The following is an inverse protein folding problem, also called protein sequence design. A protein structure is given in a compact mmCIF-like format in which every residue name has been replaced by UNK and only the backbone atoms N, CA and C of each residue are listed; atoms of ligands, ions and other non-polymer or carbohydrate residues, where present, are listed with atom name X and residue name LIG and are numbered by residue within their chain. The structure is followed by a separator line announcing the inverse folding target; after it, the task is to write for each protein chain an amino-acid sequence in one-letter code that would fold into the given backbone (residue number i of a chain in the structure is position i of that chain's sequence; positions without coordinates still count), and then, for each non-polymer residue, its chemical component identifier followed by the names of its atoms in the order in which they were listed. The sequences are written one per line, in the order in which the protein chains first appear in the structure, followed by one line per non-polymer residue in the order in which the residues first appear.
data_IF_222594665075
#
_entry.id   IF_222594665075
#
_cell.length_a   1.000
_cell.length_b   1.000
_cell.length_c   1.000
_cell.angle_alpha   90.00
_cell.angle_beta   90.00
_cell.angle_gamma   90.00
#
_symmetry.space_group_name_H-M   'P 1'
#
loop_
_entity.id
_entity.type
_entity.pdbx_description
1 polymer ?
#
# COMPACT_ATOMS: atom_id res chain seq x y z
N UNK A 1 -17.80 -16.76 -3.03
CA UNK A 1 -16.84 -16.04 -2.18
C UNK A 1 -16.70 -14.81 -3.14
N UNK A 2 -16.97 -13.53 -2.19
CA UNK A 2 -16.73 -12.75 -2.87
C UNK A 2 -15.25 -12.27 -3.95
N UNK A 3 -15.83 -12.47 -5.52
CA UNK A 3 -14.58 -12.36 -6.45
C UNK A 3 -13.78 -10.90 -6.21
N UNK A 4 -12.70 -10.87 -6.56
CA UNK A 4 -11.54 -9.80 -6.84
C UNK A 4 -10.95 -9.86 -8.44
N UNK A 5 -11.18 -7.82 -8.49
CA UNK A 5 -11.00 -7.86 -10.12
C UNK A 5 -9.38 -7.17 -9.86
N UNK A 6 -8.27 -6.99 -9.95
CA UNK A 6 -6.88 -6.45 -9.87
C UNK A 6 -7.07 -5.37 -11.15
N UNK A 7 -7.61 -4.01 -11.77
CA UNK A 7 -7.31 -3.36 -12.92
C UNK A 7 -6.27 -2.21 -12.89
N UNK A 8 -5.18 -1.99 -13.72
CA UNK A 8 -4.20 -1.40 -13.44
C UNK A 8 -3.55 -1.43 -14.76
N UNK A 9 -2.89 0.01 -15.14
CA UNK A 9 -2.02 0.28 -16.69
C UNK A 9 -0.75 -0.90 -16.65
N UNK A 10 -0.38 -1.44 -15.42
CA UNK A 10 0.56 -2.76 -15.70
C UNK A 10 0.20 -3.90 -15.27
N UNK A 11 0.27 -4.71 -16.40
CA UNK A 11 0.16 -5.95 -15.70
C UNK A 11 0.98 -6.88 -14.75
N UNK A 12 2.25 -6.25 -14.81
CA UNK A 12 3.26 -6.84 -13.88
C UNK A 12 3.26 -6.12 -12.51
N UNK A 13 2.12 -4.59 -12.57
CA UNK A 13 2.01 -4.34 -10.68
C UNK A 13 0.68 -4.88 -10.95
N UNK A 14 -0.11 -5.32 -11.55
CA UNK A 14 -1.75 -5.98 -10.96
C UNK A 14 -1.29 -7.41 -10.49
N UNK A 15 -0.31 -8.26 -11.81
CA UNK A 15 0.55 -9.52 -11.00
C UNK A 15 0.95 -9.73 -9.61
N UNK A 16 1.91 -8.54 -9.07
CA UNK A 16 2.46 -8.19 -7.76
C UNK A 16 1.59 -8.25 -6.68
N UNK A 17 0.71 -7.16 -7.06
CA UNK A 17 -0.70 -6.88 -5.97
C UNK A 17 -1.52 -8.30 -5.86
N UNK A 18 -1.82 -8.81 -7.03
CA UNK A 18 -2.27 -10.16 -6.61
C UNK A 18 -1.41 -11.46 -6.08
N UNK A 19 0.07 -11.13 -6.10
CA UNK A 19 0.70 -12.36 -5.34
C UNK A 19 0.74 -12.01 -4.11
N UNK A 20 1.33 -10.46 -3.73
CA UNK A 20 0.76 -9.91 -2.28
C UNK A 20 -0.82 -10.43 -1.41
N UNK A 21 -1.48 -10.01 -1.67
CA UNK A 21 -3.08 -10.62 -2.01
C UNK A 21 -2.66 -12.31 -1.34
N UNK A 22 -2.82 -12.83 -2.51
CA UNK A 22 -2.57 -13.86 -2.17
C UNK A 22 -1.86 -14.96 -1.14
N UNK A 23 -0.81 -14.15 -1.03
CA UNK A 23 0.31 -14.41 0.33
C UNK A 23 -0.85 -14.34 1.36
N UNK A 24 -1.39 -13.28 1.63
CA UNK A 24 -2.04 -12.98 2.87
C UNK A 24 -3.72 -13.59 3.19
N UNK A 25 -4.11 -13.81 1.70
CA UNK A 25 -5.48 -14.45 1.90
C UNK A 25 -5.51 -16.25 1.74
N UNK A 26 -4.97 -16.70 0.95
CA UNK A 26 -4.65 -17.92 0.56
C UNK A 26 -4.98 -18.22 -0.82
N UNK A 27 -4.99 -19.33 -1.33
CA UNK A 27 -5.12 -19.70 -2.71
C UNK A 27 -6.71 -19.75 -2.94
N UNK A 28 -7.63 -19.74 -1.74
CA UNK A 28 -9.36 -20.05 -2.30
C UNK A 28 -9.52 -18.79 -2.85
N UNK A 29 -9.20 -17.62 -2.80
CA UNK A 29 -9.80 -16.10 -3.10
C UNK A 29 -9.51 -16.35 -4.56
N UNK A 30 -10.65 -15.77 -5.11
CA UNK A 30 -10.95 -15.87 -6.49
C UNK A 30 -10.05 -14.07 -6.96
N UNK A 31 -8.47 -14.43 -7.43
CA UNK A 31 -8.04 -12.98 -7.48
C UNK A 31 -7.69 -12.96 -9.11
N UNK A 32 -8.84 -12.12 -10.12
CA UNK A 32 -8.42 -12.14 -11.49
C UNK A 32 -7.84 -10.84 -12.06
N UNK A 33 -7.44 -10.91 -13.11
CA UNK A 33 -6.63 -9.67 -13.49
C UNK A 33 -6.81 -9.09 -14.60
N UNK A 34 -6.89 -7.46 -14.21
CA UNK A 34 -6.99 -6.86 -16.12
C UNK A 34 -6.30 -5.75 -15.65
N UNK A 35 -5.04 -5.94 -15.84
CA UNK A 35 -3.70 -5.44 -16.34
C UNK A 35 -3.08 -5.34 -17.82
N UNK A 36 -2.93 -4.01 -17.91
CA UNK A 36 -2.14 -3.49 -19.28
C UNK A 36 -2.97 -3.71 -20.27
N UNK A 37 -2.55 -3.74 -22.04
CA UNK A 37 -2.89 -3.79 -22.94
C UNK A 37 -2.74 -5.29 -23.76
N UNK A 38 -3.13 -5.51 -24.62
CA UNK A 38 -2.78 -6.68 -25.61
C UNK A 38 -1.69 -7.39 -25.88
N UNK A 39 -1.05 -6.15 -26.20
CA UNK A 39 0.59 -6.05 -26.26
C UNK A 39 1.44 -6.34 -25.09
N UNK A 40 2.18 -7.37 -24.78
CA UNK A 40 2.92 -7.61 -24.12
C UNK A 40 3.83 -6.18 -23.28
N UNK A 41 3.67 -6.11 -22.20
CA UNK A 41 4.46 -5.12 -21.54
C UNK A 41 3.66 -3.55 -21.67
N UNK A 42 3.36 -3.14 -22.43
CA UNK A 42 2.14 -2.09 -22.85
C UNK A 42 1.54 -1.29 -21.83
N UNK A 43 1.59 -0.48 -21.37
CA UNK A 43 0.44 0.62 -20.42
C UNK A 43 -0.44 1.09 -21.27
N UNK A 44 -1.29 0.35 -20.54
CA UNK A 44 -2.76 0.80 -20.89
C UNK A 44 -4.15 0.11 -19.98
N UNK A 45 -5.01 0.22 -20.12
CA UNK A 45 -6.17 -0.60 -19.31
C UNK A 45 -7.39 -0.29 -20.61
N UNK A 46 -8.25 -1.95 -20.85
CA UNK A 46 -8.95 -1.99 -21.58
C UNK A 46 -10.24 -2.68 -21.22
N UNK A 47 -11.37 -2.04 -21.47
CA UNK A 47 -12.96 -2.39 -20.70
C UNK A 47 -13.10 -3.87 -21.73
N UNK A 48 -13.07 -4.61 -22.26
CA UNK A 48 -13.13 -5.55 -22.69
C UNK A 48 -12.56 -6.77 -21.49
N UNK A 49 -11.32 -6.56 -21.26
CA UNK A 49 -10.48 -7.75 -20.24
C UNK A 49 -11.67 -7.28 -18.75
N UNK A 50 -11.40 -6.05 -18.46
CA UNK A 50 -11.99 -5.76 -17.46
C UNK A 50 -13.43 -6.37 -17.12
N UNK A 51 -14.46 -6.61 -18.19
CA UNK A 51 -15.22 -7.38 -18.30
C UNK A 51 -15.09 -8.43 -17.87
N UNK A 52 -14.29 -9.54 -18.90
CA UNK A 52 -14.10 -10.92 -18.53
C UNK A 52 -13.52 -10.91 -17.39
N UNK A 53 -13.06 -10.49 -17.11
CA UNK A 53 -11.75 -10.60 -15.51
C UNK A 53 -13.17 -10.72 -14.81
N UNK A 54 -14.11 -9.95 -14.99
CA UNK A 54 -15.15 -9.61 -13.77
C UNK A 54 -16.32 -10.97 -14.07
N UNK A 55 -16.59 -11.90 -15.44
CA UNK A 55 -16.97 -12.91 -15.40
C UNK A 55 -16.18 -14.43 -14.86
N UNK A 56 -14.97 -14.03 -14.73
CA UNK A 56 -13.92 -15.38 -14.34
C UNK A 56 -14.08 -15.09 -12.75
N UNK A 57 -13.94 -14.04 -12.43
CA UNK A 57 -14.35 -13.75 -10.89
C UNK A 57 -15.36 -13.52 -9.81
N UNK A 58 -16.58 -13.85 -10.62
CA UNK A 58 -17.65 -14.07 -10.35
C UNK A 58 -18.23 -15.50 -10.24
N UNK A 59 -18.81 -15.62 -8.70
CA UNK A 59 -19.10 -17.34 -7.88
C UNK A 59 -20.55 -17.23 -7.44
N UNK A 60 -20.87 -15.82 -7.45
CA UNK A 60 -22.60 -15.01 -7.29
C UNK A 60 -22.53 -14.45 -5.98
N UNK A 61 -21.82 -14.47 -5.12
CA UNK A 61 -21.57 -13.71 -3.80
C UNK A 61 -20.96 -12.23 -4.07
N UNK A 62 -20.69 -12.03 -5.41
CA UNK A 62 -20.92 -10.28 -6.05
C UNK A 62 -18.79 -10.34 -6.38
N UNK A 63 -18.64 -9.45 -7.09
CA UNK A 63 -16.95 -9.05 -7.52
C UNK A 63 -16.64 -7.53 -7.10
N UNK A 64 -15.35 -7.25 -6.08
CA UNK A 64 -15.13 -6.45 -6.27
C UNK A 64 -14.09 -5.88 -6.82
N UNK A 65 -14.25 -4.79 -7.88
CA UNK A 65 -13.26 -4.18 -8.48
C UNK A 65 -12.48 -3.37 -8.11
N UNK A 66 -10.88 -3.59 -8.25
CA UNK A 66 -9.63 -2.39 -7.53
C UNK A 66 -9.11 -2.12 -8.71
N UNK A 67 -8.75 -0.47 -8.85
CA UNK A 67 -8.21 0.23 -9.99
C UNK A 67 -7.00 1.16 -9.52
N UNK A 68 -6.19 1.51 -10.46
CA UNK A 68 -5.12 2.24 -9.83
C UNK A 68 -4.97 3.62 -10.14
N UNK A 69 -5.25 4.11 -11.24
CA UNK A 69 -5.55 5.15 -11.99
C UNK A 69 -6.75 5.63 -12.50
N UNK A 70 -7.03 7.16 -12.72
CA UNK A 70 -8.29 7.53 -13.82
C UNK A 70 -8.89 6.78 -14.87
N UNK A 71 -7.78 6.24 -15.73
CA UNK A 71 -8.25 5.75 -17.08
C UNK A 71 -8.69 4.15 -17.04
N UNK A 72 -7.90 3.69 -15.29
CA UNK A 72 -8.79 2.35 -15.36
C UNK A 72 -9.86 2.02 -15.03
N UNK A 73 -10.45 3.54 -13.94
CA UNK A 73 -11.70 3.33 -13.39
C UNK A 73 -12.55 3.77 -14.88
N UNK A 74 -12.16 4.65 -15.89
CA UNK A 74 -13.01 4.71 -16.79
C UNK A 74 -13.09 3.60 -18.10
N UNK A 75 -11.94 2.82 -17.95
CA UNK A 75 -12.23 1.37 -18.23
C UNK A 75 -13.15 0.80 -17.73
N UNK A 76 -13.38 0.76 -16.44
CA UNK A 76 -14.27 -0.53 -15.36
C UNK A 76 -15.23 0.29 -15.52
N UNK A 77 -15.68 1.52 -15.66
CA UNK A 77 -16.94 1.90 -15.85
C UNK A 77 -17.89 1.50 -16.89
N UNK A 78 -16.92 1.65 -18.01
CA UNK A 78 -16.59 1.03 -19.56
C UNK A 78 -17.48 -0.44 -19.49
N UNK A 79 -16.77 -1.42 -19.09
CA UNK A 79 -17.16 -2.66 -18.42
C UNK A 79 -18.65 -2.78 -18.15
N UNK A 80 -18.55 -2.45 -17.26
CA UNK A 80 -20.22 -2.57 -16.54
C UNK A 80 -21.49 -2.11 -17.37
N UNK A 81 -20.57 -1.09 -18.81
CA UNK A 81 -22.18 -1.06 -19.68
C UNK A 81 -21.98 -2.25 -20.87
N UNK A 82 -20.94 -2.89 -20.89
CA UNK A 82 -21.33 -4.46 -21.54
C UNK A 82 -22.03 -5.86 -20.50
N UNK A 83 -21.90 -5.73 -18.79
CA UNK A 83 -22.79 -6.71 -18.24
C UNK A 83 -24.42 -6.05 -18.40
N UNK A 84 -24.76 -7.35 -18.14
CA UNK A 84 -26.64 -7.43 -17.92
C UNK A 84 -26.62 -7.12 -16.50
N UNK A 85 -27.91 -6.33 -16.54
CA UNK A 85 -28.51 -5.79 -14.82
C UNK A 85 -27.91 -6.34 -14.00
N UNK A 86 -28.47 -7.85 -14.12
CA UNK A 86 -28.33 -8.42 -12.72
C UNK A 86 -26.91 -8.89 -12.38
N UNK A 87 -25.74 -8.49 -13.58
CA UNK A 87 -24.23 -8.91 -13.12
C UNK A 87 -23.99 -7.52 -12.88
N UNK A 88 -24.80 -6.44 -13.40
CA UNK A 88 -24.18 -5.25 -12.86
C UNK A 88 -24.32 -4.92 -11.81
N UNK A 89 -25.59 -5.31 -10.70
CA UNK A 89 -25.53 -5.49 -9.31
C UNK A 89 -25.18 -6.08 -8.41
N UNK A 90 -24.07 -7.27 -8.84
CA UNK A 90 -23.43 -7.77 -8.32
C UNK A 90 -21.83 -7.37 -8.13
N UNK A 91 -21.68 -6.49 -8.76
CA UNK A 91 -20.07 -5.74 -9.20
C UNK A 91 -20.14 -4.12 -8.10
N UNK A 92 -19.09 -4.15 -7.65
CA UNK A 92 -18.89 -2.63 -6.74
C UNK A 92 -17.60 -2.57 -7.37
N UNK A 93 -17.16 -1.09 -7.83
CA UNK A 93 -15.94 -0.60 -8.33
C UNK A 93 -15.85 0.01 -7.07
N UNK A 94 -14.35 0.03 -6.67
CA UNK A 94 -14.00 0.29 -5.47
C UNK A 94 -12.90 1.38 -5.73
N UNK A 95 -13.00 2.48 -4.65
CA UNK A 95 -12.12 3.75 -4.80
C UNK A 95 -10.68 3.42 -3.95
N UNK A 96 -10.74 2.07 -3.32
CA UNK A 96 -9.74 1.95 -2.38
C UNK A 96 -7.95 2.31 -2.83
N UNK A 97 -7.32 2.06 -2.70
CA UNK A 97 -5.84 2.09 -2.73
C UNK A 97 -5.68 0.86 -3.19
N UNK A 98 -4.91 0.71 -4.46
CA UNK A 98 -4.71 -0.49 -5.14
C UNK A 98 -4.29 -1.49 -4.30
N UNK A 99 -3.32 -1.81 -3.69
CA UNK A 99 -2.00 -2.41 -2.98
C UNK A 99 -3.03 -2.90 -1.64
N UNK A 100 -3.08 -1.67 -0.82
CA UNK A 100 -3.83 -2.06 0.58
C UNK A 100 -4.89 -2.44 0.25
N UNK A 101 -5.73 -1.66 -0.42
CA UNK A 101 -7.25 -2.44 -0.64
C UNK A 101 -7.09 -4.25 -1.24
N UNK A 102 -6.33 -4.29 -2.28
CA UNK A 102 -6.58 -5.34 -2.64
C UNK A 102 -6.04 -6.50 -1.42
N UNK A 103 -5.05 -6.40 -0.94
CA UNK A 103 -4.67 -7.31 0.55
C UNK A 103 -5.77 -7.32 1.57
N UNK A 104 -6.24 -5.73 1.97
CA UNK A 104 -7.46 -6.13 2.60
C UNK A 104 -8.87 -6.79 2.67
N UNK A 105 -9.25 -6.47 0.78
CA UNK A 105 -9.80 -7.12 0.62
C UNK A 105 -10.23 -8.50 0.51
N UNK A 106 -8.75 -9.17 -0.01
CA UNK A 106 -8.69 -10.68 -0.05
C UNK A 106 -9.15 -11.09 1.29
N UNK A 107 -8.30 -10.71 1.99
CA UNK A 107 -8.61 -11.55 3.59
C UNK A 107 -9.74 -11.22 4.10
N UNK A 108 -11.44 -10.18 3.85
CA UNK A 108 -12.28 -9.91 4.05
C UNK A 108 -12.92 -11.12 3.45
N UNK A 109 -12.49 -11.27 1.78
CA UNK A 109 -13.92 -12.08 1.35
C UNK A 109 -12.71 -13.31 1.89
N UNK A 110 -11.88 -13.80 2.08
CA UNK A 110 -11.34 -14.90 2.53
C UNK A 110 -12.45 -15.78 3.92
N UNK A 111 -13.05 -14.47 4.86
CA UNK A 111 -13.55 -14.17 5.64
C UNK A 111 -15.09 -14.78 5.12
N UNK A 112 -15.40 -14.32 4.33
CA UNK A 112 -17.23 -14.69 3.71
C UNK A 112 -17.78 -13.30 3.74
N UNK A 113 -17.06 -12.61 4.17
CA UNK A 113 -17.59 -11.43 4.00
C UNK A 113 -18.40 -10.71 2.94
N UNK A 114 -19.61 -10.20 3.67
CA UNK A 114 -20.28 -9.25 1.86
C UNK A 114 -19.52 -8.47 1.19
N UNK A 115 -20.06 -8.49 0.46
CA UNK A 115 -19.29 -7.47 -0.93
C UNK A 115 -18.92 -6.04 -0.15
N UNK A 116 -20.11 -5.71 0.18
CA UNK A 116 -20.31 -4.51 0.97
C UNK A 116 -19.27 -4.48 2.39
N UNK A 117 -19.14 -4.79 3.25
CA UNK A 117 -17.81 -5.43 4.04
C UNK A 117 -16.73 -5.49 3.45
N UNK A 118 -16.03 -6.46 2.23
CA UNK A 118 -14.93 -6.17 1.76
C UNK A 118 -14.82 -4.80 1.09
N UNK A 119 -15.65 -4.27 0.47
CA UNK A 119 -15.19 -2.77 0.07
C UNK A 119 -15.04 -1.97 1.32
N UNK A 120 -15.47 -1.80 2.26
CA UNK A 120 -15.57 -1.22 3.28
C UNK A 120 -14.19 -1.11 3.86
N UNK A 121 -13.38 -2.94 4.31
CA UNK A 121 -12.25 -3.14 3.99
C UNK A 121 -11.28 -2.33 3.65
N UNK A 122 -11.36 -2.63 2.00
CA UNK A 122 -10.81 -2.42 0.77
C UNK A 122 -10.65 -0.61 1.21
N UNK A 123 -11.48 -0.06 1.44
CA UNK A 123 -11.09 1.57 1.53
C UNK A 123 -10.78 2.17 3.16
N UNK A 124 -10.53 0.97 4.22
CA UNK A 124 -9.67 1.77 4.69
C UNK A 124 -8.11 1.28 5.04
N UNK A 125 -7.43 0.71 3.75
CA UNK A 125 -6.24 0.38 3.46
C UNK A 125 -5.28 1.04 3.65
N UNK A 126 -5.86 2.77 3.61
CA UNK A 126 -4.78 4.22 3.74
C UNK A 126 -4.60 4.37 5.43
N UNK A 127 -5.51 3.50 5.83
CA UNK A 127 -5.46 4.01 7.40
C UNK A 127 -4.18 3.51 8.28
N UNK A 128 -3.89 2.60 7.81
CA UNK A 128 -3.06 2.14 8.25
C UNK A 128 -1.58 2.51 8.29
N UNK A 129 -1.59 3.16 7.24
CA UNK A 129 -0.17 3.73 6.87
C UNK A 129 -0.67 5.27 7.69
N UNK A 130 -1.30 5.60 7.54
CA UNK A 130 -1.44 7.31 7.84
C UNK A 130 -1.41 7.03 9.54
N UNK A 131 -2.11 6.17 10.15
CA UNK A 131 -2.07 5.44 11.97
C UNK A 131 -0.30 5.56 12.25
N UNK A 132 0.32 4.68 11.73
CA UNK A 132 1.95 4.54 11.45
C UNK A 132 2.60 6.21 11.45
N UNK A 133 2.27 6.74 10.26
CA UNK A 133 3.43 7.66 9.72
C UNK A 133 2.66 8.99 10.86
N UNK A 134 2.09 8.61 11.86
CA UNK A 134 1.22 10.05 12.36
C UNK A 134 0.43 11.26 11.58
N UNK A 135 0.30 11.03 10.67
CA UNK A 135 0.00 12.16 9.43
C UNK A 135 -1.39 12.41 9.71
N UNK A 136 -2.12 11.55 10.34
CA UNK A 136 -3.62 11.87 10.39
C UNK A 136 -3.42 13.07 10.95
N UNK A 137 -4.60 14.09 10.35
CA UNK A 137 -5.36 14.98 11.63
C UNK A 137 -5.91 14.12 12.31
N UNK A 138 -5.66 14.55 14.07
CA UNK A 138 -6.80 14.36 14.45
C UNK A 138 -8.19 14.69 13.96
N UNK A 139 -9.18 13.72 13.43
CA UNK A 139 -10.11 13.15 12.75
C UNK A 139 -11.25 14.16 13.75
N UNK A 140 -12.00 14.88 13.28
CA UNK A 140 -12.79 15.43 13.97
C UNK A 140 -13.95 14.29 14.18
N UNK A 141 -14.55 14.18 15.64
CA UNK A 141 -15.54 12.67 15.66
C UNK A 141 -16.55 12.84 14.55
N UNK A 142 -16.33 12.16 13.53
CA UNK A 142 -17.41 11.68 12.63
C UNK A 142 -18.04 10.43 13.47
N UNK A 143 -19.14 10.00 13.54
CA UNK A 143 -19.88 9.41 14.14
C UNK A 143 -18.87 8.00 13.97
N UNK A 144 -18.37 7.66 15.20
CA UNK A 144 -17.42 6.24 15.33
C UNK A 144 -18.52 5.11 14.72
N UNK A 145 -18.14 4.61 13.32
CA UNK A 145 -18.95 3.43 13.16
C UNK A 145 -18.98 2.51 14.64
N UNK A 146 -20.15 2.00 15.49
CA UNK A 146 -20.49 2.25 16.28
C UNK A 146 -19.16 0.99 17.19
N UNK A 147 -18.38 1.70 17.67
CA UNK A 147 -17.82 0.84 18.80
C UNK A 147 -18.55 0.66 19.77
N UNK A 148 -19.31 -0.23 19.53
CA UNK A 148 -20.09 -0.55 20.78
C UNK A 148 -18.77 -0.82 22.27
N UNK A 149 -19.61 -0.42 23.36
CA UNK A 149 -18.63 -0.45 24.71
C UNK A 149 -18.10 -1.98 24.45
N UNK A 150 -17.06 -2.13 25.16
CA UNK A 150 -16.76 -3.57 25.11
C UNK A 150 -17.59 -4.30 25.97
N UNK A 151 -18.51 -4.91 25.19
CA UNK A 151 -19.65 -5.86 26.05
C UNK A 151 -19.16 -6.50 27.21
N UNK A 152 -19.56 -7.18 28.36
CA UNK A 152 -19.38 -7.82 29.05
C UNK A 152 -19.18 -9.24 28.46
N UNK A 153 -17.92 -9.58 28.10
CA UNK A 153 -17.89 -11.14 27.85
C UNK A 153 -16.06 -11.39 28.39
N UNK A 154 -15.80 -12.37 27.86
CA UNK A 154 -14.32 -13.08 28.42
C UNK A 154 -13.78 -12.40 27.80
N UNK A 155 -12.38 -12.13 28.67
CA UNK A 155 -11.09 -11.10 28.17
C UNK A 155 -9.86 -12.03 28.37
N UNK A 156 -9.19 -11.69 27.50
CA UNK A 156 -7.84 -12.05 27.32
C UNK A 156 -6.82 -11.05 27.71
N UNK A 157 -5.72 -10.89 28.52
CA UNK A 157 -4.87 -10.00 27.93
C UNK A 157 -3.26 -10.54 27.20
N UNK A 158 -2.41 -9.72 26.08
CA UNK A 158 -1.81 -10.93 25.53
C UNK A 158 -0.23 -9.90 25.21
N UNK A 159 0.76 -10.04 25.56
CA UNK A 159 1.97 -9.36 25.64
C UNK A 159 2.66 -9.70 23.99
N UNK A 160 2.68 -8.73 23.37
CA UNK A 160 3.48 -9.03 21.77
C UNK A 160 4.43 -9.01 21.53
N UNK A 161 5.33 -10.01 21.27
CA UNK A 161 6.71 -10.27 21.16
C UNK A 161 7.48 -10.13 20.03
N UNK A 162 6.40 -10.05 18.89
CA UNK A 162 6.53 -9.50 17.26
C UNK A 162 8.12 -8.35 17.55
N UNK A 163 8.77 -8.34 16.80
CA UNK A 163 9.64 -7.36 16.93
C UNK A 163 8.89 -6.25 15.93
N UNK A 164 8.12 -6.95 14.71
CA UNK A 164 7.66 -5.58 13.85
C UNK A 164 6.18 -5.13 14.53
N UNK A 165 5.85 -5.75 16.16
CA UNK A 165 4.67 -6.01 16.39
C UNK A 165 3.66 -6.79 15.43
N UNK A 166 2.03 -6.39 15.56
CA UNK A 166 0.87 -6.80 14.84
C UNK A 166 0.98 -6.24 13.43
N UNK A 167 1.99 -6.31 12.73
CA UNK A 167 1.76 -5.97 11.02
C UNK A 167 1.15 -7.03 10.60
N UNK A 168 0.88 -6.54 9.07
CA UNK A 168 0.03 -7.43 8.09
C UNK A 168 -0.57 -8.69 7.90
N UNK A 169 1.29 -9.36 8.13
CA UNK A 169 1.05 -10.68 8.46
C UNK A 169 0.74 -11.56 9.67
N UNK A 170 0.93 -11.32 10.68
CA UNK A 170 0.93 -11.43 12.28
C UNK A 170 -1.03 -10.91 12.22
N UNK A 171 -0.98 -9.67 11.83
CA UNK A 171 -2.38 -9.16 12.09
C UNK A 171 -3.75 -10.19 10.92
N UNK A 172 -3.27 -10.48 9.67
CA UNK A 172 -4.09 -11.78 8.97
C UNK A 172 -4.26 -12.88 9.54
N UNK A 173 -3.08 -13.63 10.10
CA UNK A 173 -3.20 -14.54 10.99
C UNK A 173 -4.05 -14.73 12.56
N UNK A 174 -3.85 -13.54 13.01
CA UNK A 174 -4.80 -13.30 14.17
C UNK A 174 -6.57 -12.77 13.44
N UNK A 175 -6.58 -12.39 12.32
CA UNK A 175 -8.33 -12.35 11.97
C UNK A 175 -8.25 -13.38 11.39
N UNK A 176 -7.83 -14.17 10.79
CA UNK A 176 -8.33 -15.36 10.54
C UNK A 176 -8.51 -16.55 11.37
N UNK A 177 -8.14 -16.31 12.31
CA UNK A 177 -8.27 -17.28 13.73
C UNK A 177 -9.33 -16.67 14.31
N UNK A 178 -9.72 -15.11 14.41
CA UNK A 178 -10.78 -14.83 15.20
C UNK A 178 -11.75 -15.31 14.88
N UNK A 179 -11.67 -15.40 13.12
CA UNK A 179 -13.26 -15.42 12.16
C UNK A 179 -13.66 -16.57 12.13
N UNK A 180 -12.33 -17.72 12.74
CA UNK A 180 -12.92 -19.41 12.48
C UNK A 180 -13.76 -19.60 13.63
N UNK A 181 -14.27 -18.48 14.66
CA UNK A 181 -15.05 -18.96 15.48
C UNK A 181 -16.92 -17.83 15.43
N UNK A 182 -17.60 -18.58 15.64
CA UNK A 182 -18.95 -17.80 16.07
C UNK A 182 -18.71 -17.12 17.39
N UNK A 183 -17.87 -15.68 17.14
CA UNK A 183 -18.00 -14.82 18.33
C UNK A 183 -17.29 -13.44 17.77
N UNK A 184 -17.73 -12.58 18.41
CA UNK A 184 -17.44 -11.12 18.06
C UNK A 184 -16.27 -10.88 18.51
N UNK A 185 -15.17 -10.50 18.66
CA UNK A 185 -13.72 -10.45 18.82
C UNK A 185 -13.56 -8.85 18.88
N UNK A 186 -13.18 -7.96 19.94
CA UNK A 186 -12.68 -6.76 20.28
C UNK A 186 -11.56 -6.83 20.91
N UNK A 187 -10.23 -5.65 20.25
CA UNK A 187 -9.16 -5.66 20.39
C UNK A 187 -8.78 -4.32 20.93
N UNK A 188 -7.95 -3.94 22.03
CA UNK A 188 -8.00 -2.72 22.54
C UNK A 188 -6.36 -3.03 22.59
N UNK A 189 -5.35 -1.60 22.42
CA UNK A 189 -3.85 -1.42 22.85
C UNK A 189 -4.23 -0.72 24.41
N UNK A 190 -3.80 -1.77 25.53
CA UNK A 190 -3.49 -1.35 26.29
C UNK A 190 -2.41 -0.22 26.78
N UNK A 191 -1.71 -0.39 26.03
CA UNK A 191 -0.44 0.25 26.29
C UNK A 191 -0.40 1.55 25.65
N UNK A 192 -1.17 1.73 24.39
CA UNK A 192 -1.37 3.48 23.75
C UNK A 192 -2.51 3.69 24.15
N UNK A 193 -3.96 3.20 24.47
CA UNK A 193 -5.09 3.48 25.18
C UNK A 193 -5.32 3.67 23.77
N UNK A 194 -5.04 2.69 22.89
CA UNK A 194 -5.82 2.87 21.31
C UNK A 194 -6.71 1.52 21.11
N UNK A 195 -7.96 2.03 20.50
CA UNK A 195 -9.12 1.05 20.16
C UNK A 195 -10.75 1.02 21.06
N UNK A 196 -11.66 0.25 21.29
CA UNK A 196 -11.64 -1.18 20.84
C UNK A 196 -11.65 -1.12 19.05
N UNK A 197 -10.75 -2.14 18.61
CA UNK A 197 -11.52 -2.24 17.33
C UNK A 197 -11.56 -3.67 16.93
N UNK A 198 -12.50 -4.07 15.84
CA UNK A 198 -12.57 -5.16 15.85
C UNK A 198 -11.86 -6.42 15.08
N UNK A 199 -11.45 -7.42 15.64
CA UNK A 199 -10.49 -8.41 15.69
C UNK A 199 -10.77 -9.26 14.35
N UNK A 200 -11.74 -9.12 13.69
CA UNK A 200 -12.10 -9.17 12.12
C UNK A 200 -11.73 -8.27 11.31
N UNK A 201 -11.47 -7.19 11.53
CA UNK A 201 -10.94 -6.33 10.50
C UNK A 201 -9.17 -5.88 10.67
N UNK A 202 -8.56 -6.24 9.40
CA UNK A 202 -7.16 -6.49 9.22
C UNK A 202 -6.52 -4.81 9.61
N UNK A 203 -7.58 -3.90 8.95
CA UNK A 203 -7.01 -2.34 8.82
C UNK A 203 -7.72 -1.47 10.60
N UNK A 204 -8.41 -2.48 11.05
CA UNK A 204 -9.07 -2.41 12.32
C UNK A 204 -7.57 -2.06 13.23
N UNK A 205 -6.87 -3.49 13.00
CA UNK A 205 -6.17 -4.03 14.01
C UNK A 205 -4.58 -3.01 13.72
N UNK A 206 -4.51 -2.62 12.04
CA UNK A 206 -3.21 -1.96 11.98
C UNK A 206 -3.42 0.01 12.38
N UNK A 207 -4.85 -0.05 12.61
CA UNK A 207 -4.70 1.20 13.25
C UNK A 207 -4.85 1.53 14.59
N UNK A 208 -4.69 0.43 15.70
CA UNK A 208 -4.28 0.30 17.01
C UNK A 208 -2.53 0.46 17.09
N UNK A 209 -1.75 0.47 15.99
CA UNK A 209 -0.36 0.93 16.48
C UNK A 209 0.14 -0.06 17.24
N UNK A 210 -0.03 -1.46 17.15
CA UNK A 210 0.63 -2.47 18.30
C UNK A 210 1.68 -2.95 18.05
N UNK A 211 2.84 -2.45 19.18
CA UNK A 211 4.32 -3.02 18.93
C UNK A 211 5.11 -3.73 19.48
N UNK A 212 6.38 -4.37 19.39
CA UNK A 212 6.90 -5.30 20.36
C UNK A 212 6.91 -4.34 21.74
N UNK A 213 6.36 -5.15 22.66
CA UNK A 213 6.77 -5.13 24.21
C UNK A 213 4.91 -4.30 24.65
N UNK A 214 4.34 -4.06 23.94
CA UNK A 214 2.76 -3.60 23.73
C UNK A 214 1.82 -4.50 24.74
N UNK A 215 1.09 -4.30 25.52
CA UNK A 215 0.36 -4.89 25.67
C UNK A 215 -1.18 -4.70 25.24
N UNK A 216 -2.14 -5.82 24.60
CA UNK A 216 -3.43 -6.03 24.23
C UNK A 216 -4.13 -6.43 25.07
N UNK A 217 -5.26 -6.64 25.15
CA UNK A 217 -6.52 -6.80 25.81
C UNK A 217 -7.89 -7.32 24.39
N UNK A 218 -7.90 -8.81 24.25
CA UNK A 218 -8.45 -9.13 23.44
C UNK A 218 -10.05 -9.40 24.11
N UNK A 219 -11.36 -9.05 23.96
CA UNK A 219 -12.48 -9.25 24.40
C UNK A 219 -13.56 -9.88 23.52
N UNK A 220 -13.79 -11.29 24.17
CA UNK A 220 -14.81 -12.45 23.03
C UNK A 220 -16.24 -12.30 23.41
N UNK A 221 -17.34 -12.53 22.87
CA UNK A 221 -18.63 -12.30 22.72
C UNK A 221 -19.65 -13.61 21.86
N UNK A 222 -20.21 -14.50 22.29
CA UNK A 222 -20.59 -15.25 21.73
C UNK A 222 -20.52 -16.73 22.13
N UNK A 223 -21.66 -18.04 21.19
CA UNK A 223 -21.17 -19.27 21.93
C UNK A 223 -19.82 -19.73 22.03
N UNK A 224 -18.95 -19.00 21.08
CA UNK A 224 -17.81 -19.60 20.56
C UNK A 224 -16.68 -18.78 21.37
N UNK A 225 -16.94 -17.96 22.58
CA UNK A 225 -16.06 -16.76 22.70
C UNK A 225 -14.80 -17.09 23.65
N UNK A 226 -14.81 -18.40 24.44
CA UNK A 226 -14.06 -19.27 25.19
C UNK A 226 -12.98 -20.17 24.10
N UNK A 227 -13.47 -20.60 23.23
CA UNK A 227 -12.84 -21.19 22.11
C UNK A 227 -12.14 -19.92 21.17
N UNK A 228 -12.71 -19.13 20.85
CA UNK A 228 -11.74 -17.96 20.19
C UNK A 228 -10.49 -17.41 20.94
N UNK A 229 -11.02 -16.94 22.36
CA UNK A 229 -9.73 -16.73 22.82
C UNK A 229 -8.53 -17.72 23.09
N UNK A 230 -9.14 -19.00 23.57
CA UNK A 230 -7.94 -20.04 23.61
C UNK A 230 -6.96 -20.02 22.39
N UNK A 231 -7.70 -20.45 20.95
CA UNK A 231 -7.39 -20.13 20.26
C UNK A 231 -6.19 -19.24 19.31
N UNK A 232 -6.42 -17.98 19.96
CA UNK A 232 -5.77 -16.37 19.74
C UNK A 232 -4.29 -16.63 20.80
N UNK A 233 -4.75 -17.23 22.01
CA UNK A 233 -3.63 -17.68 23.25
C UNK A 233 -2.52 -18.51 22.61
N UNK A 234 -3.06 -19.32 21.99
CA UNK A 234 -2.03 -20.54 21.47
C UNK A 234 -1.43 -19.99 19.91
N UNK A 235 -2.36 -18.91 19.16
CA UNK A 235 -1.44 -18.55 17.92
C UNK A 235 -0.77 -17.42 18.39
N UNK A 236 -0.74 -16.80 19.97
CA UNK A 236 0.43 -15.21 20.57
C UNK A 236 1.59 -16.52 20.83
N UNK A 237 1.24 -17.79 21.65
CA UNK A 237 2.56 -18.41 22.23
C UNK A 237 2.94 -18.63 20.89
N UNK A 238 2.67 -18.89 19.56
CA UNK A 238 3.45 -19.76 18.21
C UNK A 238 4.33 -18.16 18.02
N UNK A 239 4.16 -16.89 18.38
CA UNK A 239 4.36 -15.68 17.69
C UNK A 239 3.86 -14.96 16.44
N UNK A 240 2.43 -15.51 16.64
CA UNK A 240 1.46 -15.88 15.03
C UNK A 240 2.19 -16.58 13.72
N UNK A 241 3.15 -17.43 14.28
CA UNK A 241 3.55 -18.36 13.38
C UNK A 241 4.61 -17.82 12.69
N UNK A 242 4.94 -16.47 12.80
CA UNK A 242 6.14 -15.81 12.13
C UNK A 242 7.15 -16.19 12.21
N UNK A 243 7.54 -16.27 10.52
CA UNK A 243 9.01 -17.46 10.35
C UNK A 243 9.78 -16.48 10.53
N UNK A 244 10.50 -16.15 12.06
CA UNK A 244 11.74 -15.69 12.28
C UNK A 244 12.54 -14.75 10.97
N UNK A 245 12.30 -14.03 10.32
CA UNK A 245 13.66 -13.60 9.33
C UNK A 245 14.54 -13.05 10.41
N UNK A 246 16.08 -13.89 10.07
CA UNK A 246 16.66 -13.53 10.93
C UNK A 246 17.30 -12.30 11.03
N UNK A 247 16.93 -11.65 12.29
CA UNK A 247 16.64 -10.44 12.94
C UNK A 247 18.75 -10.24 12.90
N UNK A 248 19.18 -9.39 11.42
CA UNK A 248 20.03 -8.74 11.32
C UNK A 248 20.07 -7.89 12.51
N UNK A 249 20.41 -8.32 13.48
CA UNK A 249 20.75 -6.84 14.63
C UNK A 249 21.25 -5.91 14.27
N UNK A 250 20.49 -4.66 14.25
CA UNK A 250 21.32 -3.49 13.44
C UNK A 250 22.59 -3.23 13.99
N UNK A 251 23.75 -3.42 12.93
CA UNK A 251 25.03 -2.93 13.55
C UNK A 251 25.19 -1.77 14.15
N UNK A 252 25.49 -2.02 15.37
CA UNK A 252 25.20 -0.67 16.30
C UNK A 252 25.90 0.69 15.45
N UNK A 253 25.30 1.51 15.21
CA UNK A 253 25.71 2.85 14.30
C UNK A 253 26.87 3.40 15.43
N UNK A 254 28.10 3.35 15.27
CA UNK A 254 29.12 4.24 16.21
C UNK A 254 28.72 5.50 16.47
N UNK A 255 28.10 5.93 17.47
CA UNK A 255 27.75 7.51 17.50
C UNK A 255 28.87 8.69 16.63
N UNK A 256 28.10 9.41 15.50
CA UNK A 256 29.01 9.83 15.03
C UNK A 256 30.49 11.19 16.04
N UNK A 257 31.30 10.64 15.51
CA UNK A 257 32.45 11.20 16.07
C UNK A 257 32.41 12.79 15.57
N UNK A 258 32.35 13.33 16.78
CA UNK A 258 31.91 14.77 16.62
C UNK A 258 32.79 15.47 15.54
N UNK A 259 31.97 15.84 14.48
CA UNK A 259 32.67 16.78 13.51
C UNK A 259 33.51 18.00 13.75
N UNK A 260 35.07 17.56 12.69
CA UNK A 260 36.03 18.47 13.11
C UNK A 260 35.52 19.98 13.46
N UNK A 261 36.10 20.91 14.01
CA UNK A 261 35.79 22.16 13.77
C UNK A 261 35.98 22.96 12.57
N UNK A 262 35.12 23.88 12.43
CA UNK A 262 34.74 24.36 11.18
C UNK A 262 35.70 25.17 10.25
N UNK A 263 35.63 24.57 9.13
CA UNK A 263 35.93 25.65 7.74
C UNK A 263 34.94 24.95 6.92
N UNK A 264 34.30 25.60 6.72
CA UNK A 264 33.24 25.51 5.71
C UNK A 264 32.77 23.99 5.01
N UNK A 265 31.95 23.37 6.10
CA UNK A 265 31.16 22.04 5.90
C UNK A 265 29.74 22.39 4.99
N UNK A 266 29.88 21.59 4.16
CA UNK A 266 28.78 21.82 3.43
C UNK A 266 27.49 20.57 4.28
N UNK A 267 26.72 20.52 4.69
CA UNK A 267 25.72 19.87 5.27
C UNK A 267 24.47 19.29 3.92
N UNK A 268 24.36 18.03 3.95
CA UNK A 268 23.53 17.77 2.92
C UNK A 268 22.56 16.12 3.53
N UNK A 269 21.49 16.08 2.75
CA UNK A 269 21.11 14.93 3.26
C UNK A 269 21.58 13.62 2.49
N UNK A 270 22.07 12.50 3.06
CA UNK A 270 22.93 11.79 2.79
C UNK A 270 21.72 10.69 1.70
N UNK A 271 22.23 10.19 0.40
CA UNK A 271 21.26 9.62 -0.49
C UNK A 271 21.99 8.20 -0.32
N UNK A 272 22.85 7.44 0.16
CA UNK A 272 23.20 6.48 0.45
C UNK A 272 24.34 5.94 1.65
N UNK A 273 24.02 5.05 1.99
CA UNK A 273 25.07 4.88 3.39
C UNK A 273 26.62 4.35 2.75
N UNK A 274 27.50 5.25 3.92
CA UNK A 274 28.71 5.12 3.28
C UNK A 274 29.86 6.28 3.55
N UNK A 275 31.11 6.44 3.40
CA UNK A 275 31.98 7.43 3.33
C UNK A 275 33.10 7.06 2.22
N UNK A 276 32.95 8.28 1.31
CA UNK A 276 33.86 8.83 0.27
C UNK A 276 34.25 10.13 0.69
N UNK A 277 35.65 10.10 -0.02
CA UNK A 277 36.76 10.40 -0.02
C UNK A 277 36.99 11.24 -1.49
N UNK A 278 37.12 12.45 -2.17
CA UNK A 278 37.38 12.79 -3.33
C UNK A 278 36.91 14.64 -3.91
N UNK A 279 37.51 15.31 -4.43
CA UNK A 279 37.20 16.45 -5.15
C UNK A 279 35.57 16.52 -5.03
N UNK A 280 35.36 18.16 -4.19
CA UNK A 280 33.92 17.93 -4.65
C UNK A 280 33.91 19.57 -5.06
N UNK A 281 32.77 19.20 -6.46
CA UNK A 281 32.27 20.58 -7.57
C UNK A 281 31.35 20.96 -6.98
N UNK A 282 31.40 22.30 -6.16
CA UNK A 282 30.01 23.06 -6.04
C UNK A 282 29.93 23.60 -7.89
N UNK A 283 28.42 22.93 -7.47
CA UNK A 283 27.91 23.53 -9.20
C UNK A 283 27.25 24.76 -8.39
N UNK A 284 27.31 25.95 -9.08
CA UNK A 284 26.61 27.39 -8.77
C UNK A 284 26.31 27.41 -10.15
N UNK A 285 24.69 27.38 -10.43
CA UNK A 285 23.99 27.88 -11.72
C UNK A 285 24.15 29.38 -11.92
N UNK A 286 25.14 29.61 -13.03
CA UNK A 286 24.76 31.37 -13.11
C UNK A 286 23.28 31.86 -14.06
N UNK A 287 22.94 32.23 -13.12
CA UNK A 287 21.79 33.32 -13.53
C UNK A 287 21.83 33.46 -14.66
N UNK A 288 21.91 32.99 -15.83
CA UNK A 288 21.56 33.97 -17.43
C UNK A 288 21.21 35.48 -17.57
N UNK A 289 22.39 35.70 -17.96
CA UNK A 289 22.04 37.63 -17.90
C UNK A 289 21.09 37.61 -18.68
N UNK A 290 20.14 37.80 -18.16
CA UNK A 290 18.52 38.23 -19.22
C UNK A 290 18.60 39.98 -20.00
N UNK A 291 18.78 39.64 -21.44
CA UNK A 291 19.49 41.22 -22.04
C UNK A 291 18.00 41.90 -21.97
N UNK A 292 17.68 43.62 -20.99
CA UNK A 292 17.35 44.41 -21.46
C UNK A 292 16.82 45.26 -22.46
N UNK A 293 17.76 44.81 -23.41
CA UNK A 293 17.89 46.03 -24.36
C UNK A 293 16.27 46.15 -25.48
N UNK A 294 16.04 47.22 -25.94
CA UNK A 294 14.86 47.00 -27.02
C UNK A 294 15.66 46.29 -28.13
N UNK A 295 14.63 44.96 -28.44
CA UNK A 295 15.04 43.88 -29.71
C UNK A 295 14.93 44.51 -31.12
N UNK A 296 15.98 44.52 -31.89
CA UNK A 296 16.09 45.24 -33.08
C UNK A 296 14.81 44.10 -33.94
N UNK A 297 15.20 43.67 -35.53
CA UNK A 297 14.28 43.28 -36.24
C UNK A 297 14.03 41.85 -35.58
N UNK A 298 12.16 41.62 -35.22
CA UNK A 298 11.32 40.67 -34.81
C UNK A 298 11.83 39.46 -35.49
N UNK A 299 12.10 39.53 -36.97
CA UNK A 299 12.01 38.48 -37.85
C UNK A 299 13.83 37.55 -37.66
N UNK A 300 14.38 38.29 -37.12
CA UNK A 300 15.90 37.47 -36.72
C UNK A 300 16.09 37.24 -35.55
N UNK A 301 15.14 38.18 -34.66
CA UNK A 301 15.31 37.49 -33.10
C UNK A 301 14.59 36.19 -33.07
N UNK A 302 13.26 36.20 -34.00
CA UNK A 302 12.34 34.60 -34.04
C UNK A 302 13.62 33.62 -34.39
N UNK A 303 13.98 34.12 -35.74
CA UNK A 303 14.68 32.81 -36.00
C UNK A 303 16.49 32.22 -34.80
N UNK A 304 16.55 33.22 -34.29
CA UNK A 304 17.83 33.42 -33.23
C UNK A 304 17.20 32.48 -32.62
N UNK A 305 15.44 32.69 -31.41
CA UNK A 305 15.05 31.77 -30.74
C UNK A 305 14.98 30.59 -31.14
N UNK A 306 14.70 30.12 -32.29
CA UNK A 306 14.31 28.91 -33.01
C UNK A 306 15.48 27.80 -33.17
N UNK A 307 16.49 28.22 -33.14
CA UNK A 307 17.87 28.24 -33.35
C UNK A 307 18.60 27.77 -32.04
N UNK A 308 18.06 28.21 -31.40
CA UNK A 308 18.70 27.81 -29.60
C UNK A 308 17.80 27.04 -28.94
N UNK A 309 16.48 26.96 -29.46
CA UNK A 309 15.43 26.03 -29.15
C UNK A 309 16.02 24.43 -29.56
N UNK A 310 16.42 24.80 -30.72
CA UNK A 310 16.43 23.38 -31.71
C UNK A 310 18.00 22.55 -30.79
N UNK A 311 19.23 23.49 -30.92
CA UNK A 311 20.54 23.29 -29.96
C UNK A 311 20.22 22.48 -29.04
N UNK A 312 19.32 23.46 -27.75
CA UNK A 312 19.25 22.65 -26.74
C UNK A 312 18.24 21.46 -27.09
N UNK A 313 17.40 21.28 -27.36
CA UNK A 313 16.75 20.05 -28.11
C UNK A 313 18.10 18.82 -28.22
N UNK A 314 18.91 19.08 -29.21
CA UNK A 314 20.12 18.03 -29.68
C UNK A 314 20.47 17.95 -29.10
N UNK A 315 20.92 18.86 -27.49
CA UNK A 315 22.21 18.56 -26.41
C UNK A 315 21.00 17.75 -25.27
N UNK A 316 20.16 17.99 -25.12
CA UNK A 316 18.95 17.32 -24.42
C UNK A 316 18.96 15.71 -24.62
N UNK A 317 18.70 15.60 -25.85
CA UNK A 317 18.77 14.14 -26.57
C UNK A 317 20.44 13.33 -26.54
N UNK A 318 21.13 14.14 -26.58
CA UNK A 318 22.65 13.89 -26.59
C UNK A 318 23.09 13.34 -25.82
N UNK A 319 22.69 14.09 -24.33
CA UNK A 319 22.80 13.87 -23.02
C UNK A 319 21.69 12.31 -22.44
N UNK A 320 20.86 12.68 -22.62
CA UNK A 320 19.66 11.31 -22.22
C UNK A 320 20.50 10.26 -23.18
N UNK A 321 20.92 10.10 -24.25
CA UNK A 321 21.77 9.09 -25.19
C UNK A 321 23.22 8.78 -24.15
N UNK A 322 23.89 9.21 -23.53
CA UNK A 322 24.59 9.20 -23.38
C UNK A 322 24.22 8.54 -22.09
N UNK A 323 23.97 8.73 -21.03
CA UNK A 323 23.20 8.64 -19.52
C UNK A 323 22.89 7.22 -19.66
N UNK A 324 21.85 6.80 -20.82
CA UNK A 324 21.21 5.52 -20.83
C UNK A 324 22.24 4.39 -21.43
N UNK A 325 23.54 5.27 -22.30
CA UNK A 325 24.75 3.73 -22.71
C UNK A 325 25.32 3.82 -21.41
N UNK A 326 25.73 4.99 -20.48
CA UNK A 326 26.53 4.19 -18.69
C UNK A 326 25.44 3.43 -18.47
N UNK A 327 23.87 3.66 -17.93
CA UNK A 327 23.62 2.86 -17.26
C UNK A 327 23.72 1.38 -17.64
N UNK A 328 23.36 1.09 -19.01
CA UNK A 328 23.97 -0.65 -19.39
C UNK A 328 24.77 -1.05 -18.99
N UNK A 329 25.67 -0.31 -18.54
CA UNK A 329 27.36 -0.90 -17.88
C UNK A 329 27.08 -1.19 -16.32
N UNK A 330 26.38 -0.75 -15.50
CA UNK A 330 25.49 -0.90 -14.20
C UNK A 330 25.33 -1.91 -14.70
N UNK A 331 23.86 -2.40 -15.14
CA UNK A 331 23.93 -3.25 -14.87
C UNK A 331 24.30 -4.99 -15.23
N UNK A 332 25.77 -4.47 -16.12
CA UNK A 332 26.81 -5.83 -16.09
C UNK A 332 27.82 -5.90 -15.05
N UNK A 333 28.12 -5.49 -13.94
CA UNK A 333 28.55 -5.51 -12.76
C UNK A 333 28.54 -6.55 -11.59
#
# INVERSE_FOLDING_TARGET
MVGIVIVSHSNTLAEGVRELAAEMAGPEVKLELAGGLAEEGALGTDAVRVMEAIGRADSGDGVLVLMDLGSAVLSAETALDFLTPEQRESVLLCEAPLVEGAVAAAVAARLGEPLAEVAKEARGGLQGKVAQLGAGEPAAPGPAGTSAPLEEGLTLRLDIRNPLGLHARPAARFVQTAAGFDANVQVMNLTSGRGPASGRSLNGLATLGIRQGHEILVSAHGPQAAAALDALAALAKRDFDEQAAPATPPTPVAPPAAPPDAGQALTGLPGAPGIVSGPARHFRPLDPEIPTGSSGDPEAEWEALTRALDQVRIEIRTARESVAARAGDYSAA
#
